data_IF_102548223736
#
_entry.id   IF_102548223736
#
_cell.length_a   1.000
_cell.length_b   1.000
_cell.length_c   1.000
_cell.angle_alpha   90.00
_cell.angle_beta   90.00
_cell.angle_gamma   90.00
#
_symmetry.space_group_name_H-M   'P 1'
#
loop_
_entity.id
_entity.type
_entity.pdbx_description
1 polymer ?
#
# COMPACT_ATOMS: atom_id res chain seq x y z
N UNK A 1 5.95 -6.78 3.65
CA UNK A 1 5.88 -7.99 3.85
C UNK A 1 5.56 -8.21 5.46
N UNK A 2 5.04 -8.78 6.21
CA UNK A 2 5.28 -9.61 7.72
C UNK A 2 6.10 -10.51 8.18
N UNK A 3 5.96 -11.73 7.03
CA UNK A 3 6.63 -12.47 7.40
C UNK A 3 7.40 -12.84 6.13
N UNK A 4 8.35 -13.52 5.55
CA UNK A 4 9.16 -13.79 5.17
C UNK A 4 8.97 -15.43 4.44
N UNK A 5 8.17 -16.16 4.63
CA UNK A 5 7.35 -17.35 4.27
C UNK A 5 6.39 -17.75 4.43
N UNK A 6 5.35 -16.52 5.02
CA UNK A 6 4.07 -16.96 5.17
C UNK A 6 3.57 -17.99 6.22
N UNK A 7 4.20 -18.23 7.42
CA UNK A 7 4.22 -18.68 8.46
C UNK A 7 3.40 -17.86 9.79
N UNK A 8 2.64 -18.86 10.36
CA UNK A 8 1.61 -18.02 10.87
C UNK A 8 2.55 -17.45 12.08
N UNK A 9 3.75 -18.25 12.81
CA UNK A 9 4.61 -17.57 13.91
C UNK A 9 5.19 -16.40 13.28
N UNK A 10 5.77 -16.18 12.08
CA UNK A 10 6.34 -14.76 11.90
C UNK A 10 5.18 -13.91 11.97
N UNK A 11 3.90 -13.91 11.44
CA UNK A 11 2.79 -12.49 11.23
C UNK A 11 2.50 -12.58 13.41
N UNK A 12 2.44 -13.60 13.60
CA UNK A 12 2.29 -13.20 15.74
C UNK A 12 3.28 -13.14 15.64
N UNK A 13 4.49 -12.82 15.73
CA UNK A 13 5.80 -12.20 16.23
C UNK A 13 5.65 -10.64 15.55
N UNK A 14 5.77 -10.94 14.59
CA UNK A 14 5.63 -8.99 13.94
C UNK A 14 4.14 -8.51 14.56
N UNK A 15 3.00 -8.68 14.44
CA UNK A 15 2.14 -8.37 15.31
C UNK A 15 2.31 -8.03 16.57
N UNK A 16 2.60 -8.57 17.54
CA UNK A 16 3.08 -8.28 18.77
C UNK A 16 4.68 -7.68 18.98
N UNK A 17 5.43 -7.22 18.24
CA UNK A 17 6.12 -6.01 17.74
C UNK A 17 5.53 -5.04 17.64
N UNK A 18 4.28 -4.88 16.77
CA UNK A 18 3.56 -3.52 16.00
C UNK A 18 2.70 -3.16 17.23
N UNK A 19 2.16 -4.37 17.83
CA UNK A 19 1.49 -3.58 19.38
C UNK A 19 1.98 -2.99 20.55
N UNK A 20 3.60 -2.69 20.57
CA UNK A 20 4.40 -1.88 21.35
C UNK A 20 4.17 -0.43 20.84
N UNK A 21 3.65 -0.45 19.60
CA UNK A 21 3.61 1.10 19.67
C UNK A 21 2.33 1.62 20.10
N UNK A 22 2.82 3.06 20.86
CA UNK A 22 2.38 3.86 20.63
C UNK A 22 1.02 4.69 20.24
N UNK A 23 0.99 4.17 18.67
CA UNK A 23 0.42 5.56 17.51
C UNK A 23 -0.54 3.93 17.04
N UNK A 24 -1.37 4.53 16.36
CA UNK A 24 -2.04 3.68 15.55
C UNK A 24 -0.99 3.31 14.37
N UNK A 25 -1.64 1.85 13.72
CA UNK A 25 -0.83 1.35 12.31
C UNK A 25 -1.67 0.84 11.69
N UNK A 26 -1.50 0.34 10.20
CA UNK A 26 -1.80 -0.51 9.47
C UNK A 26 -0.85 -1.07 8.68
N UNK A 27 -1.00 -2.50 8.46
CA UNK A 27 -0.18 -3.16 7.47
C UNK A 27 -0.94 -3.31 6.42
N UNK A 28 0.25 -3.74 5.03
CA UNK A 28 -0.25 -3.47 3.79
C UNK A 28 0.37 -5.34 3.87
N UNK A 29 -0.25 -6.46 3.05
CA UNK A 29 0.09 -7.14 2.69
C UNK A 29 0.81 -7.37 1.90
N UNK A 30 2.58 -7.86 1.87
CA UNK A 30 3.27 -7.98 0.61
C UNK A 30 3.73 -9.52 -0.11
N UNK A 31 4.18 -9.40 -1.07
CA UNK A 31 4.42 -10.79 -1.78
C UNK A 31 5.03 -12.16 -0.76
N UNK A 32 5.65 -12.14 -0.15
CA UNK A 32 6.22 -13.03 1.01
C UNK A 32 5.33 -13.59 1.79
N UNK A 33 3.86 -12.55 2.33
CA UNK A 33 2.88 -12.73 3.10
C UNK A 33 1.76 -13.65 2.51
N UNK A 34 2.12 -13.68 1.14
CA UNK A 34 0.76 -14.42 0.27
C UNK A 34 1.20 -16.35 0.14
N UNK A 35 2.92 -16.43 0.67
CA UNK A 35 3.29 -17.45 0.41
C UNK A 35 2.76 -18.19 1.12
N UNK A 36 2.40 -19.78 0.74
CA UNK A 36 1.46 -20.99 1.33
C UNK A 36 0.37 -20.62 1.74
N UNK A 37 0.29 -20.27 3.09
CA UNK A 37 -1.54 -19.91 3.41
C UNK A 37 -1.19 -18.83 4.14
N UNK A 38 -0.39 -18.02 3.58
CA UNK A 38 0.29 -17.03 4.38
C UNK A 38 -0.88 -16.04 4.17
N UNK A 39 -1.28 -15.62 2.89
CA UNK A 39 -2.65 -14.95 3.19
C UNK A 39 -3.79 -15.22 3.60
N UNK A 40 -4.18 -16.09 3.99
CA UNK A 40 -5.00 -16.60 5.11
C UNK A 40 -5.17 -16.37 6.45
N UNK A 41 -3.47 -16.51 6.96
CA UNK A 41 -2.81 -16.00 8.02
C UNK A 41 -3.00 -15.03 8.36
N UNK A 42 -2.78 -13.98 7.39
CA UNK A 42 -2.74 -12.15 7.33
C UNK A 42 -4.39 -11.72 7.28
N UNK A 43 -5.22 -12.47 7.05
CA UNK A 43 -6.92 -12.21 6.97
C UNK A 43 -7.28 -12.21 8.11
N UNK A 44 -6.66 -13.73 9.11
CA UNK A 44 -6.97 -14.00 10.20
C UNK A 44 -6.36 -13.26 11.23
N UNK A 45 -5.45 -12.43 11.67
CA UNK A 45 -4.70 -11.27 11.92
C UNK A 45 -4.73 -9.73 11.89
N UNK A 46 -4.56 -9.58 10.55
CA UNK A 46 -4.56 -8.08 10.14
C UNK A 46 -5.92 -7.73 9.35
N UNK A 47 -7.00 -8.56 9.44
CA UNK A 47 -8.23 -8.53 8.14
C UNK A 47 -7.91 -8.59 6.56
N UNK A 48 -8.64 -7.76 5.74
CA UNK A 48 -8.74 -8.09 4.65
C UNK A 48 -7.65 -7.02 3.91
N UNK A 49 -6.90 -7.78 3.05
CA UNK A 49 -5.75 -7.32 2.50
C UNK A 49 -5.87 -5.67 1.44
N UNK A 50 -7.44 -5.73 1.00
CA UNK A 50 -7.83 -4.41 0.51
C UNK A 50 -8.76 -3.90 1.42
N UNK A 51 -8.47 -2.66 2.26
CA UNK A 51 -9.34 -1.91 2.76
C UNK A 51 -8.87 -0.45 2.40
N UNK A 52 -9.82 0.36 2.78
CA UNK A 52 -9.84 1.62 3.32
C UNK A 52 -9.89 2.15 4.94
N UNK A 53 -9.20 3.54 5.16
CA UNK A 53 -9.62 4.39 6.41
C UNK A 53 -9.78 6.02 5.83
N UNK A 54 -10.28 6.82 6.88
CA UNK A 54 -10.00 8.38 6.59
C UNK A 54 -9.18 8.95 8.21
N UNK A 55 -8.52 9.15 7.66
CA UNK A 55 -7.94 10.55 8.80
C UNK A 55 -8.22 11.50 8.49
N UNK A 56 -8.45 11.83 9.44
CA UNK A 56 -8.99 13.86 8.82
C UNK A 56 -9.80 13.62 7.51
N UNK A 57 -9.28 14.44 6.65
CA UNK A 57 -10.18 14.60 5.51
C UNK A 57 -9.51 13.39 4.48
N UNK A 58 -8.46 12.96 4.88
CA UNK A 58 -7.37 12.07 3.86
C UNK A 58 -8.46 10.43 3.70
N UNK A 59 -8.70 10.19 2.91
CA UNK A 59 -9.02 8.87 2.26
C UNK A 59 -7.96 7.87 2.01
N UNK A 60 -7.59 7.16 2.77
CA UNK A 60 -6.14 5.60 2.65
C UNK A 60 -6.91 4.40 1.98
N UNK A 61 -6.23 4.60 0.47
CA UNK A 61 -6.60 3.28 0.18
C UNK A 61 -5.36 2.13 0.12
N UNK A 62 -5.84 1.08 0.91
CA UNK A 62 -4.54 0.18 0.76
C UNK A 62 -5.24 -0.88 -0.02
N UNK A 63 -4.02 -1.58 -0.78
CA UNK A 63 -4.20 -2.53 -1.92
C UNK A 63 -3.64 -3.68 -1.73
N UNK A 64 -3.73 -4.60 -2.10
CA UNK A 64 -3.07 -5.99 -2.61
C UNK A 64 -2.71 -5.90 -4.13
N UNK A 65 -1.62 -5.72 -4.09
CA UNK A 65 -0.84 -5.74 -5.53
C UNK A 65 -0.20 -6.66 -6.03
N UNK A 66 0.04 -7.90 -5.22
CA UNK A 66 0.87 -8.94 -5.38
C UNK A 66 0.27 -9.74 -6.94
N UNK A 67 0.08 -9.17 -7.96
CA UNK A 67 -0.56 -10.20 -8.76
C UNK A 67 -0.02 -11.61 -9.18
N UNK A 68 1.60 -11.36 -9.26
CA UNK A 68 2.38 -12.66 -9.46
C UNK A 68 2.07 -13.66 -8.54
N UNK A 69 2.06 -13.55 -7.02
CA UNK A 69 2.00 -14.45 -6.34
C UNK A 69 0.64 -15.39 -6.52
N UNK A 70 -0.54 -15.10 -7.47
CA UNK A 70 -1.67 -16.13 -8.04
C UNK A 70 -1.61 -16.30 -9.16
N UNK A 71 -0.40 -16.22 -9.61
CA UNK A 71 0.10 -16.33 -11.37
C UNK A 71 -0.81 -15.86 -12.38
N UNK A 72 -1.70 -14.44 -11.79
CA UNK A 72 -2.66 -13.67 -12.58
C UNK A 72 -3.41 -14.48 -12.55
N UNK A 73 -4.26 -15.00 -11.82
CA UNK A 73 -5.54 -15.65 -11.41
C UNK A 73 -6.30 -15.13 -10.92
N UNK A 74 -6.53 -14.28 -10.30
CA UNK A 74 -7.09 -13.09 -9.41
C UNK A 74 -7.43 -11.65 -9.73
N UNK A 75 -8.18 -10.85 -9.91
CA UNK A 75 -8.59 -9.16 -10.15
C UNK A 75 -7.48 -8.69 -9.26
N UNK A 76 -6.37 -8.98 -9.45
CA UNK A 76 -5.06 -7.96 -8.71
C UNK A 76 -4.42 -6.96 -9.90
N UNK A 77 -4.58 -5.59 -8.89
CA UNK A 77 -5.59 -4.79 -8.10
C UNK A 77 -6.93 -5.09 -8.26
N UNK A 78 -7.45 -5.18 -7.60
CA UNK A 78 -8.96 -5.06 -7.14
C UNK A 78 -9.77 -4.34 -7.75
N UNK A 79 -9.92 -3.81 -8.77
CA UNK A 79 -10.58 -2.64 -9.42
C UNK A 79 -12.59 -2.51 -8.99
N UNK A 80 -13.06 -3.32 -8.73
CA UNK A 80 -14.66 -3.24 -8.40
C UNK A 80 -13.97 -3.10 -6.71
N UNK A 81 -13.26 -3.62 -6.04
CA UNK A 81 -12.83 -2.61 -4.62
C UNK A 81 -12.73 -1.05 -4.94
N UNK A 82 -11.67 -1.05 -6.18
CA UNK A 82 -11.14 0.41 -5.81
C UNK A 82 -12.63 1.34 -6.51
N UNK A 83 -13.44 0.96 -7.36
CA UNK A 83 -14.24 1.32 -7.60
C UNK A 83 -15.57 2.04 -6.59
N UNK A 84 -15.32 0.90 -5.61
CA UNK A 84 -16.44 1.32 -4.41
C UNK A 84 -16.10 1.76 -3.44
N UNK A 85 -14.42 1.87 -3.16
CA UNK A 85 -14.35 3.14 -2.37
C UNK A 85 -14.23 4.45 -3.27
N UNK A 86 -14.00 4.86 -4.00
CA UNK A 86 -14.42 5.95 -5.19
C UNK A 86 -15.81 6.75 -4.24
N UNK A 87 -16.85 5.77 -3.80
CA UNK A 87 -18.25 6.33 -3.20
C UNK A 87 -18.03 6.13 -2.20
N UNK A 88 -17.48 5.23 -1.53
CA UNK A 88 -17.79 5.08 -0.11
C UNK A 88 -17.38 5.93 0.68
N UNK A 89 -18.49 6.83 2.07
CA UNK A 89 -18.41 8.20 2.20
C UNK A 89 -17.27 9.07 1.73
N UNK A 90 -18.50 9.62 0.60
CA UNK A 90 -17.59 10.59 -0.23
C UNK A 90 -17.69 12.04 0.51
N UNK A 91 -17.89 11.93 1.41
CA UNK A 91 -18.58 13.51 1.95
C UNK A 91 -17.76 13.75 3.09
N UNK A 92 -16.62 12.45 3.01
CA UNK A 92 -15.86 12.72 4.84
C UNK A 92 -14.62 12.79 4.33
N UNK A 93 -14.20 12.95 2.97
CA UNK A 93 -13.04 13.11 2.75
C UNK A 93 -13.00 14.13 1.17
N UNK A 94 -11.52 14.57 1.66
CA UNK A 94 -11.63 15.74 0.02
C UNK A 94 -10.17 15.04 -0.46
N UNK A 95 -9.22 14.26 -0.10
CA UNK A 95 -7.67 13.85 -0.56
C UNK A 95 -7.53 12.31 -0.15
N UNK A 96 -6.76 11.97 -1.05
CA UNK A 96 -6.42 10.52 -1.39
C UNK A 96 -5.18 10.27 -1.26
N UNK A 97 -4.68 9.29 0.04
CA UNK A 97 -3.29 8.15 -0.54
C UNK A 97 -3.68 6.96 -0.95
N UNK A 98 -2.92 6.52 -1.83
CA UNK A 98 -3.09 4.96 -1.99
C UNK A 98 -1.66 4.12 -1.98
N UNK A 99 -2.16 3.60 -0.92
CA UNK A 99 -0.35 2.78 -0.44
C UNK A 99 -1.08 0.86 -1.13
N UNK A 100 -0.02 0.58 -1.45
CA UNK A 100 0.49 -0.80 -1.92
C UNK A 100 1.81 -1.11 -1.96
N UNK A 101 1.96 -2.92 -1.93
CA UNK A 101 3.36 -3.65 -1.91
C UNK A 101 4.27 -3.07 -2.87
N UNK A 102 3.48 -3.43 -3.75
CA UNK A 102 4.20 -3.75 -5.22
C UNK A 102 3.46 -2.19 -6.02
N UNK A 103 4.84 -1.61 -6.76
CA UNK A 103 3.87 -0.34 -7.73
C UNK A 103 3.58 -0.92 -8.78
N UNK A 104 3.01 -0.31 -9.75
CA UNK A 104 3.28 -0.30 -11.12
C UNK A 104 4.50 -0.21 -11.86
N UNK A 105 4.95 -0.87 -12.93
CA UNK A 105 6.14 -0.99 -13.72
C UNK A 105 6.87 -1.67 -12.80
N UNK A 106 6.92 -2.35 -11.77
CA UNK A 106 7.89 -3.47 -11.37
C UNK A 106 7.33 -4.69 -11.70
N UNK A 107 8.18 -5.66 -12.22
CA UNK A 107 7.87 -7.07 -12.40
C UNK A 107 6.65 -8.19 -12.30
N UNK A 108 6.25 -7.79 -10.65
CA UNK A 108 5.74 -8.67 -10.27
C UNK A 108 4.04 -7.95 -10.10
N UNK A 109 4.29 -6.31 -10.60
CA UNK A 109 3.06 -5.88 -10.88
C UNK A 109 2.12 -6.04 -11.90
N UNK A 110 1.42 -6.15 -11.95
CA UNK A 110 -0.16 -6.80 -13.59
C UNK A 110 0.20 -5.36 -14.17
N UNK A 111 1.09 -5.40 -14.85
CA UNK A 111 1.68 -4.32 -16.04
C UNK A 111 0.87 -4.42 -16.76
N UNK A 112 -0.38 -5.69 -17.68
CA UNK A 112 -1.22 -4.97 -18.55
C UNK A 112 -2.42 -4.26 -17.99
N UNK A 113 -2.48 -3.93 -16.76
CA UNK A 113 -3.45 -3.35 -16.15
C UNK A 113 -3.08 -1.55 -15.55
N UNK A 114 -1.60 -1.65 -15.71
CA UNK A 114 -1.14 -0.55 -15.10
C UNK A 114 -1.78 0.72 -15.13
N UNK A 115 -1.98 1.25 -16.64
CA UNK A 115 -2.36 2.55 -17.43
C UNK A 115 -3.97 2.36 -16.89
N UNK A 116 -4.77 1.13 -16.93
CA UNK A 116 -6.28 1.65 -16.20
C UNK A 116 -6.04 1.47 -14.94
N UNK A 117 -4.97 1.04 -14.46
CA UNK A 117 -4.86 1.01 -12.68
C UNK A 117 -5.00 2.47 -12.26
N UNK A 118 -3.85 3.59 -13.34
CA UNK A 118 -3.75 5.08 -12.87
C UNK A 118 -4.71 5.67 -13.19
N UNK A 119 -5.46 5.65 -14.25
CA UNK A 119 -6.52 6.37 -14.58
C UNK A 119 -7.28 5.79 -13.17
N UNK A 120 -7.91 4.62 -12.86
CA UNK A 120 -8.89 4.34 -11.71
C UNK A 120 -8.38 5.40 -10.47
N UNK A 121 -7.44 5.39 -10.40
CA UNK A 121 -7.09 6.00 -8.90
C UNK A 121 -6.85 7.33 -9.17
N UNK A 122 -7.06 8.34 -10.21
CA UNK A 122 -6.52 9.44 -10.55
C UNK A 122 -8.14 9.96 -10.34
N UNK A 123 -8.78 9.57 -10.10
CA UNK A 123 -10.70 9.01 -10.62
C UNK A 123 -10.92 10.02 -9.00
N UNK A 124 -10.24 9.51 -8.06
CA UNK A 124 -10.00 10.14 -6.82
C UNK A 124 -9.90 11.62 -6.12
N UNK A 125 -10.84 12.38 -5.37
CA UNK A 125 -10.66 13.14 -4.87
C UNK A 125 -8.86 13.61 -4.78
N UNK A 126 -8.29 14.99 -5.31
CA UNK A 126 -7.28 15.14 -4.70
C UNK A 126 -6.07 14.35 -4.01
N UNK A 127 -5.36 13.15 -5.32
CA UNK A 127 -4.84 12.29 -5.34
C UNK A 127 -3.33 12.61 -5.05
N UNK A 128 -2.76 12.44 -3.60
CA UNK A 128 -1.77 13.42 -3.43
C UNK A 128 -0.08 12.65 -3.96
N UNK A 129 -0.41 11.11 -3.08
CA UNK A 129 0.53 10.25 -3.83
C UNK A 129 0.40 8.97 -3.37
N UNK A 130 1.42 8.33 -4.23
CA UNK A 130 1.37 6.68 -3.85
C UNK A 130 2.23 6.29 -2.89
N UNK A 131 1.76 5.43 -2.07
CA UNK A 131 3.25 4.73 -1.17
C UNK A 131 3.19 3.38 -1.76
N UNK A 132 5.22 2.65 -1.94
CA UNK A 132 4.91 1.19 -2.26
C UNK A 132 6.09 0.90 -1.27
N UNK A 133 6.22 -0.39 -1.37
CA UNK A 133 7.47 -1.03 -0.95
C UNK A 133 8.33 -2.05 -1.66
N UNK A 134 8.79 -3.74 -1.72
CA UNK A 134 9.12 -4.25 -2.54
C UNK A 134 10.86 -4.29 -2.70
N UNK A 135 11.25 -2.76 -3.48
CA UNK A 135 12.22 -3.66 -3.96
C UNK A 135 13.69 -2.88 -3.47
N UNK A 136 13.15 -2.76 -1.78
CA UNK A 136 14.20 -2.29 -0.85
C UNK A 136 15.16 -1.75 -1.31
N UNK A 137 14.96 -0.09 -1.75
CA UNK A 137 15.88 1.18 -2.22
C UNK A 137 14.57 2.32 -2.49
N UNK A 138 15.58 3.40 -1.39
CA UNK A 138 14.55 4.75 -1.69
C UNK A 138 14.35 4.97 -3.43
N UNK A 139 12.93 5.59 -3.40
CA UNK A 139 12.37 5.66 -4.54
C UNK A 139 11.54 6.79 -4.76
N UNK A 140 11.59 7.61 -5.81
CA UNK A 140 10.52 8.59 -6.13
C UNK A 140 10.29 9.13 -7.30
N UNK A 141 9.05 8.65 -8.13
CA UNK A 141 9.11 9.02 -9.08
C UNK A 141 7.57 9.14 -9.40
N UNK A 142 7.37 10.16 -10.74
CA UNK A 142 5.91 10.02 -11.58
C UNK A 142 5.88 9.32 -12.55
N UNK A 143 5.14 8.14 -12.59
CA UNK A 143 5.87 6.78 -12.98
C UNK A 143 4.94 7.14 -14.35
N UNK A 144 4.27 7.94 -14.05
CA UNK A 144 2.88 8.17 -15.56
C UNK A 144 3.27 9.87 -16.00
N UNK A 145 4.52 10.52 -16.27
CA UNK A 145 4.24 11.72 -16.32
C UNK A 145 3.18 12.35 -15.82
N UNK A 146 2.15 12.60 -14.86
CA UNK A 146 0.96 13.17 -14.99
C UNK A 146 1.19 13.52 -13.59
N UNK A 147 1.63 13.84 -12.81
CA UNK A 147 1.61 14.48 -12.01
C UNK A 147 1.86 13.88 -10.40
N UNK A 148 1.67 12.28 -10.80
CA UNK A 148 1.03 11.51 -9.39
C UNK A 148 2.78 10.71 -8.78
N UNK A 149 3.70 11.46 -7.75
CA UNK A 149 4.21 11.05 -7.66
C UNK A 149 4.19 9.32 -6.63
N UNK A 150 4.96 8.44 -6.64
CA UNK A 150 5.47 7.38 -6.15
C UNK A 150 6.56 7.25 -5.48
N UNK A 151 6.23 7.15 -3.93
CA UNK A 151 7.64 6.86 -3.11
C UNK A 151 7.65 5.74 -2.49
N UNK A 152 8.77 5.09 -2.54
CA UNK A 152 9.05 3.97 -2.22
C UNK A 152 10.01 3.85 -0.95
N UNK A 153 9.85 3.02 0.69
CA UNK A 153 11.16 3.70 1.28
C UNK A 153 12.05 1.97 0.94
N UNK A 154 13.07 2.22 1.44
CA UNK A 154 14.21 1.01 1.83
C UNK A 154 13.63 0.14 2.63
N UNK A 155 13.92 -0.96 3.45
CA UNK A 155 13.30 -2.40 4.08
C UNK A 155 14.05 -1.86 5.58
N UNK A 156 13.31 -1.93 6.64
CA UNK A 156 13.98 -1.95 7.70
C UNK A 156 14.82 -2.37 8.45
N UNK A 157 15.38 -3.27 7.54
CA UNK A 157 16.70 -3.97 7.64
C UNK A 157 17.66 -2.92 7.31
N UNK A 158 17.47 -2.19 6.46
CA UNK A 158 18.79 -0.57 6.07
C UNK A 158 17.89 0.50 7.07
N UNK A 159 17.37 0.72 7.81
CA UNK A 159 17.34 1.23 8.68
C UNK A 159 16.65 2.97 8.22
N UNK A 160 15.67 2.81 7.29
CA UNK A 160 15.14 3.83 6.22
C UNK A 160 13.67 3.84 6.11
N UNK A 161 12.90 4.87 6.32
CA UNK A 161 11.42 4.74 6.71
C UNK A 161 11.50 6.97 5.54
N UNK A 162 9.96 6.55 5.55
CA UNK A 162 9.67 8.12 4.88
C UNK A 162 8.64 8.03 6.65
N UNK A 163 9.10 10.27 6.36
CA UNK A 163 7.72 10.59 7.20
C UNK A 163 7.27 11.92 6.66
N UNK A 164 5.70 11.59 5.98
CA UNK A 164 5.07 12.35 5.36
C UNK A 164 3.88 13.30 5.97
N UNK A 165 4.63 14.46 6.35
CA UNK A 165 3.69 15.34 6.36
C UNK A 165 2.64 16.66 5.54
N UNK A 166 1.36 16.29 5.79
CA UNK A 166 0.43 16.39 5.14
C UNK A 166 -0.76 17.60 6.09
N UNK A 167 -0.42 19.07 5.53
CA UNK A 167 -1.69 20.29 5.64
C UNK A 167 -2.63 20.35 4.66
N UNK A 168 -3.51 21.31 4.67
CA UNK A 168 -4.37 21.82 4.16
C UNK A 168 -4.24 21.76 2.48
N UNK A 169 -2.65 22.38 2.43
CA UNK A 169 -2.45 23.17 1.19
C UNK A 169 -1.17 22.30 0.36
N UNK A 170 -0.29 21.16 1.10
CA UNK A 170 0.63 20.75 0.39
C UNK A 170 1.14 19.67 1.42
N UNK A 171 1.81 18.83 0.79
CA UNK A 171 2.45 17.86 1.55
C UNK A 171 4.23 18.01 1.50
N UNK A 172 4.53 17.62 2.22
CA UNK A 172 5.92 17.26 2.63
C UNK A 172 6.61 16.00 2.79
N UNK A 173 7.74 15.53 2.51
CA UNK A 173 8.27 14.24 2.54
C UNK A 173 9.89 14.51 3.51
N UNK A 174 10.17 13.39 4.30
CA UNK A 174 11.51 13.39 4.86
C UNK A 174 11.88 12.03 4.84
N UNK A 175 13.07 11.37 4.31
CA UNK A 175 13.19 10.17 4.38
C UNK A 175 14.34 10.10 5.19
N UNK A 176 14.32 9.11 6.67
CA UNK A 176 14.92 9.29 7.68
C UNK A 176 16.25 8.29 7.73
N UNK A 177 17.23 8.11 7.99
CA UNK A 177 18.01 6.67 7.88
C UNK A 177 18.11 6.71 9.92
N UNK A 178 18.41 5.81 10.33
CA UNK A 178 18.75 5.56 12.06
C UNK A 178 19.74 4.32 12.29
#
# INVERSE_FOLDING_TARGET
DFSDFGVTDEFLWQRDIMNKLKVPYVGLIGNHDCLGTGEETYRAIFGDPNFSFIAGRIKFVCLNTNALEFDYSRPIPDFDFINAQLEDRREEYDRTIFSMHIRPFCFEFNNNVAQVFQYSIKRFPDLLFCTAAHEHHVFEEDLFDDGVMYYMSDCMKNRCYYIFTVTPDRYEREVVYY
#
